data_IF_007124792257
#
_entry.id   IF_007124792257
#
_cell.length_a   1.000
_cell.length_b   1.000
_cell.length_c   1.000
_cell.angle_alpha   90.00
_cell.angle_beta   90.00
_cell.angle_gamma   90.00
#
_symmetry.space_group_name_H-M   'P 1'
#
loop_
_entity.id
_entity.type
_entity.pdbx_description
1 polymer ?
#
# COMPACT_ATOMS: atom_id res chain seq x y z
N UNK A 1 -2.90 1.36 -72.92
CA UNK A 1 -2.36 0.19 -72.35
C UNK A 1 -1.24 1.45 -71.56
N UNK A 2 -2.50 1.37 -70.06
CA UNK A 2 -1.75 0.05 -69.15
C UNK A 2 -0.47 0.20 -69.13
N UNK A 3 -0.07 0.45 -67.67
CA UNK A 3 1.06 0.69 -66.63
C UNK A 3 1.14 1.50 -65.61
N UNK A 4 1.04 1.17 -64.34
CA UNK A 4 1.64 2.60 -63.24
C UNK A 4 1.00 3.02 -62.12
N UNK A 5 -0.14 2.34 -61.94
CA UNK A 5 -0.93 2.10 -60.89
C UNK A 5 -1.03 1.40 -59.87
N UNK A 6 0.53 1.64 -59.40
CA UNK A 6 0.73 0.11 -58.32
C UNK A 6 1.68 0.75 -57.29
N UNK A 7 1.75 2.20 -56.90
CA UNK A 7 2.93 2.51 -55.81
C UNK A 7 1.86 2.84 -54.73
N UNK A 8 0.44 2.47 -54.09
CA UNK A 8 -0.01 3.24 -52.70
C UNK A 8 -0.55 1.88 -52.13
N UNK A 9 0.10 0.82 -52.01
CA UNK A 9 -0.19 -0.73 -51.50
C UNK A 9 0.57 -1.12 -50.63
N UNK A 10 1.40 -1.05 -50.08
CA UNK A 10 2.15 -1.43 -49.23
C UNK A 10 2.74 -0.94 -47.87
N UNK A 11 2.24 0.05 -47.12
CA UNK A 11 2.54 0.56 -46.33
C UNK A 11 1.96 0.32 -44.40
N UNK A 12 0.81 -0.53 -44.79
CA UNK A 12 0.12 -1.24 -43.74
C UNK A 12 0.46 -1.96 -43.17
N UNK A 13 1.30 -3.26 -43.35
CA UNK A 13 1.50 -4.01 -42.82
C UNK A 13 2.49 -4.21 -41.12
N UNK A 14 2.10 -4.60 -40.49
CA UNK A 14 2.77 -5.30 -39.13
C UNK A 14 3.39 -3.53 -38.44
N UNK A 15 2.08 -3.39 -37.78
CA UNK A 15 2.57 -2.40 -35.98
C UNK A 15 2.15 -3.80 -35.55
N UNK A 16 2.93 -5.15 -35.32
CA UNK A 16 2.74 -5.78 -34.13
C UNK A 16 2.70 -5.51 -32.75
N UNK A 17 1.90 -4.91 -32.76
CA UNK A 17 1.57 -4.84 -30.75
C UNK A 17 1.40 -6.48 -30.35
N UNK A 18 2.75 -6.34 -29.56
CA UNK A 18 2.87 -7.73 -28.54
C UNK A 18 2.10 -6.88 -27.40
N UNK A 19 1.02 -7.98 -26.89
CA UNK A 19 0.22 -7.63 -26.04
C UNK A 19 0.72 -8.48 -24.66
N UNK A 20 1.80 -8.17 -23.89
CA UNK A 20 2.11 -9.48 -22.97
C UNK A 20 0.68 -9.47 -22.01
N UNK A 21 0.46 -10.52 -21.68
CA UNK A 21 -0.89 -11.21 -20.42
C UNK A 21 -0.29 -11.17 -19.83
N UNK A 22 0.15 -10.54 -18.64
CA UNK A 22 0.82 -11.25 -17.13
C UNK A 22 -0.54 -11.96 -16.26
N UNK A 23 -0.45 -13.25 -16.22
CA UNK A 23 -1.32 -13.91 -15.75
C UNK A 23 -1.18 -13.98 -14.35
N UNK A 24 -1.54 -13.82 -13.10
CA UNK A 24 -0.99 -13.87 -12.08
C UNK A 24 -0.29 -15.50 -11.75
N UNK A 25 0.36 -15.85 -11.37
CA UNK A 25 0.38 -17.32 -10.71
C UNK A 25 -0.26 -17.11 -9.22
N UNK A 26 -1.21 -17.75 -9.25
CA UNK A 26 -1.76 -17.50 -7.24
C UNK A 26 -1.27 -18.82 -6.88
N UNK A 27 0.24 -18.64 -6.35
CA UNK A 27 0.80 -19.00 -5.41
C UNK A 27 -0.12 -18.24 -3.35
N UNK A 28 -1.07 -19.32 -3.32
CA UNK A 28 -1.55 -18.62 -2.19
C UNK A 28 -0.25 -19.17 -0.77
N UNK A 29 0.46 -18.07 -0.57
CA UNK A 29 0.83 -18.31 0.60
C UNK A 29 0.42 -17.73 1.34
N UNK A 30 0.74 -18.56 2.86
CA UNK A 30 -0.56 -18.13 3.95
C UNK A 30 -0.67 -16.81 4.57
N UNK A 31 -1.69 -16.22 4.42
CA UNK A 31 -1.98 -14.76 4.76
C UNK A 31 -1.89 -14.89 6.51
N UNK A 32 -1.05 -14.36 7.14
CA UNK A 32 -0.99 -13.95 8.50
C UNK A 32 -1.78 -12.75 8.81
N UNK A 33 -3.14 -13.27 9.47
CA UNK A 33 -4.25 -12.36 10.06
C UNK A 33 -3.80 -11.95 11.25
N UNK A 34 -3.60 -10.37 11.18
CA UNK A 34 -3.85 -10.03 13.13
C UNK A 34 -4.55 -9.42 13.29
N UNK A 35 -6.03 -9.51 14.54
CA UNK A 35 -6.72 -9.31 14.59
C UNK A 35 -6.76 -7.53 15.31
N UNK A 36 -7.34 -6.49 14.66
CA UNK A 36 -6.99 -4.84 15.01
C UNK A 36 -6.77 -4.86 16.61
N UNK A 37 -6.17 -4.56 17.05
CA UNK A 37 -5.69 -4.08 19.17
C UNK A 37 -6.62 -3.43 19.27
N UNK A 38 -6.15 -1.72 18.30
CA UNK A 38 -6.61 -0.64 18.37
C UNK A 38 -6.79 0.30 17.67
N UNK A 39 -7.49 1.68 17.60
CA UNK A 39 -7.62 2.23 16.61
C UNK A 39 -8.18 3.51 17.09
N UNK A 40 -7.34 4.38 16.63
CA UNK A 40 -6.78 6.18 16.86
C UNK A 40 -7.86 6.93 15.47
N UNK A 41 -9.01 7.81 15.89
CA UNK A 41 -8.71 8.76 15.14
C UNK A 41 -7.55 10.00 15.29
N UNK A 42 -7.39 10.33 13.46
CA UNK A 42 -6.51 11.30 13.65
C UNK A 42 -7.50 12.87 13.50
N UNK A 43 -6.70 13.82 13.84
CA UNK A 43 -7.87 15.01 14.04
C UNK A 43 -6.38 16.20 13.96
N UNK A 44 -6.88 17.19 12.73
CA UNK A 44 -5.66 18.12 12.86
C UNK A 44 -6.81 19.27 13.29
N UNK A 45 -6.08 20.77 12.95
CA UNK A 45 -6.88 22.21 13.22
C UNK A 45 -8.23 22.03 12.20
N UNK A 46 -8.27 21.23 11.01
CA UNK A 46 -9.47 21.57 10.40
C UNK A 46 -10.28 20.16 10.56
N UNK A 47 -10.28 19.55 11.32
CA UNK A 47 -11.29 18.18 12.11
C UNK A 47 -10.59 16.95 11.77
N UNK A 48 -11.73 15.95 11.66
CA UNK A 48 -11.15 14.95 11.41
C UNK A 48 -10.37 14.77 10.09
N UNK A 49 -9.40 14.09 10.08
CA UNK A 49 -8.52 13.45 8.40
C UNK A 49 -8.11 12.10 8.19
N UNK A 50 -8.60 11.29 9.19
CA UNK A 50 -8.46 9.96 8.83
C UNK A 50 -8.53 8.63 10.14
N UNK A 51 -8.07 7.41 9.92
CA UNK A 51 -8.00 6.86 11.45
C UNK A 51 -6.50 5.77 11.12
N UNK A 52 -5.88 5.37 12.54
CA UNK A 52 -5.06 4.38 12.12
C UNK A 52 -5.68 3.26 13.20
N UNK A 53 -5.10 2.26 12.44
CA UNK A 53 -5.71 0.95 13.18
C UNK A 53 -4.34 -0.12 13.52
N UNK A 54 -3.95 -0.23 14.34
CA UNK A 54 -3.42 -1.35 14.82
C UNK A 54 -3.27 -2.27 15.23
N UNK A 55 -2.15 -3.22 14.43
CA UNK A 55 -2.24 -4.77 14.69
C UNK A 55 -0.92 -4.68 15.51
N UNK A 56 -1.15 -5.57 17.04
CA UNK A 56 0.07 -6.43 17.32
C UNK A 56 -0.27 -7.52 16.68
N UNK A 57 1.30 -8.16 16.75
CA UNK A 57 1.38 -9.63 16.15
C UNK A 57 1.45 -10.09 17.96
N UNK A 58 1.28 -11.42 18.14
CA UNK A 58 1.05 -12.35 19.32
C UNK A 58 2.39 -12.79 19.44
N UNK A 59 3.35 -12.72 18.90
CA UNK A 59 4.53 -13.56 18.39
C UNK A 59 5.88 -12.33 19.36
N UNK A 60 5.74 -10.89 18.96
CA UNK A 60 6.75 -9.77 19.37
C UNK A 60 6.20 -8.28 18.96
N UNK A 61 6.19 -7.50 20.02
CA UNK A 61 5.98 -5.98 19.64
C UNK A 61 6.78 -5.49 18.67
N UNK A 62 7.67 -6.25 18.01
CA UNK A 62 7.99 -5.29 16.51
C UNK A 62 7.50 -5.86 15.31
N UNK A 63 6.61 -6.82 15.72
CA UNK A 63 5.99 -7.15 14.37
C UNK A 63 4.77 -5.85 14.23
N UNK A 64 4.50 -5.33 15.38
CA UNK A 64 3.28 -4.23 15.08
C UNK A 64 3.22 -3.44 13.75
N UNK A 65 2.05 -3.12 13.31
CA UNK A 65 1.64 -2.74 12.35
C UNK A 65 0.48 -1.72 12.46
N UNK A 66 0.60 -0.34 11.94
CA UNK A 66 -0.42 0.46 11.96
C UNK A 66 -0.38 1.11 10.55
N UNK A 67 -1.46 0.96 10.20
CA UNK A 67 -2.64 1.08 9.23
C UNK A 67 -3.21 2.25 8.86
N UNK A 68 -3.09 3.45 8.18
CA UNK A 68 -3.18 4.93 8.30
C UNK A 68 -4.56 4.27 7.05
N UNK A 69 -5.80 4.99 7.45
CA UNK A 69 -7.38 4.87 6.62
C UNK A 69 -7.56 6.75 6.27
N UNK A 70 -8.18 6.48 5.24
CA UNK A 70 -9.07 8.29 4.97
C UNK A 70 -10.13 8.16 5.75
N UNK A 71 -10.82 9.07 5.84
CA UNK A 71 -12.64 8.99 6.29
C UNK A 71 -14.06 8.22 5.91
N UNK A 72 -13.54 7.75 4.89
CA UNK A 72 -14.02 6.73 4.15
C UNK A 72 -13.58 4.97 4.39
N UNK A 73 -12.72 4.94 5.03
CA UNK A 73 -12.09 3.27 5.82
C UNK A 73 -11.13 3.04 4.62
N UNK A 74 -10.63 3.76 3.17
CA UNK A 74 -9.76 3.17 2.44
C UNK A 74 -8.19 3.19 3.22
N UNK A 75 -7.14 2.28 3.18
CA UNK A 75 -6.11 1.83 3.56
C UNK A 75 -5.62 3.21 2.69
N UNK A 76 -4.48 3.77 3.39
CA UNK A 76 -3.87 4.58 2.53
C UNK A 76 -2.48 4.34 2.25
N UNK A 77 -1.95 3.63 3.71
CA UNK A 77 -0.59 3.25 3.80
C UNK A 77 -0.39 2.55 5.43
N UNK A 78 0.78 2.13 5.31
CA UNK A 78 1.61 1.29 6.44
C UNK A 78 2.26 1.98 7.20
N UNK A 79 2.37 1.85 8.57
CA UNK A 79 3.94 1.90 9.46
C UNK A 79 4.10 0.62 10.03
N UNK A 80 5.55 0.48 9.92
CA UNK A 80 5.58 -0.52 11.08
C UNK A 80 6.14 -0.09 12.41
N UNK A 81 6.53 -1.08 12.98
CA UNK A 81 7.42 -0.76 14.21
C UNK A 81 8.41 -0.51 14.02
N UNK A 82 9.18 0.24 13.60
CA UNK A 82 10.68 0.67 13.50
C UNK A 82 10.09 2.30 12.85
N UNK A 83 8.43 2.48 12.69
CA UNK A 83 8.25 3.97 12.28
C UNK A 83 8.69 4.01 10.65
N UNK A 84 8.84 3.12 10.08
CA UNK A 84 9.41 3.29 8.64
C UNK A 84 7.45 3.64 7.61
N UNK A 85 7.35 4.75 7.37
CA UNK A 85 6.37 4.72 6.70
C UNK A 85 5.93 4.71 4.94
N UNK A 86 4.79 3.86 4.78
CA UNK A 86 4.99 3.56 3.17
C UNK A 86 3.11 4.09 2.94
N UNK A 87 3.25 4.42 1.62
CA UNK A 87 1.81 5.41 1.29
C UNK A 87 1.50 4.45 0.05
N UNK A 88 0.49 3.97 -0.14
CA UNK A 88 -0.37 3.54 -1.05
C UNK A 88 -0.01 4.57 -1.83
N UNK A 89 -0.26 3.80 -3.32
CA UNK A 89 -0.33 5.49 -4.78
C UNK A 89 -1.21 4.74 -5.48
N UNK A 90 -2.64 5.30 -6.27
CA UNK A 90 -3.49 4.74 -7.06
C UNK A 90 -2.40 4.17 -7.99
N UNK A 91 -3.20 2.51 -8.67
CA UNK A 91 -2.44 2.41 -9.44
C UNK A 91 -0.97 1.76 -10.18
N UNK A 92 -0.57 1.81 -8.58
CA UNK A 92 0.82 1.68 -8.39
C UNK A 92 0.93 0.03 -7.96
N UNK A 93 1.64 -1.17 -8.33
CA UNK A 93 1.93 -2.07 -7.59
C UNK A 93 2.06 -2.36 -6.01
N UNK A 94 3.30 -1.47 -5.66
CA UNK A 94 4.63 -1.11 -4.39
C UNK A 94 3.84 0.49 -4.47
N UNK A 95 3.70 -0.04 -2.55
CA UNK A 95 3.92 1.29 -1.81
C UNK A 95 5.27 1.96 -2.03
N UNK A 96 4.79 3.68 -2.13
CA UNK A 96 6.14 4.04 -2.05
C UNK A 96 6.58 4.83 -0.34
N UNK A 97 8.07 4.24 -0.67
CA UNK A 97 8.51 5.23 0.78
C UNK A 97 8.11 6.55 1.26
N UNK A 98 7.69 6.75 2.00
CA UNK A 98 7.53 8.38 2.76
C UNK A 98 8.40 8.80 4.05
N UNK A 99 9.32 8.20 4.35
CA UNK A 99 10.12 8.57 5.27
C UNK A 99 10.58 7.23 6.18
N UNK A 100 11.05 7.53 7.61
CA UNK A 100 10.81 7.10 8.84
C UNK A 100 10.61 8.51 10.11
N UNK A 101 10.34 7.44 11.10
CA UNK A 101 10.57 8.94 12.42
C UNK A 101 9.50 8.10 12.95
N UNK A 102 8.63 9.03 14.20
CA UNK A 102 7.27 8.78 15.13
C UNK A 102 6.19 7.80 14.19
N UNK A 103 5.17 7.46 14.74
CA UNK A 103 4.02 6.88 14.46
C UNK A 103 3.69 7.94 13.56
N UNK A 104 3.30 8.78 14.75
CA UNK A 104 2.24 10.73 14.71
C UNK A 104 2.94 11.29 13.37
N UNK A 105 4.24 11.02 13.01
CA UNK A 105 5.16 11.74 11.63
C UNK A 105 4.77 10.87 10.65
N UNK A 106 4.92 9.60 10.49
CA UNK A 106 4.25 9.04 9.43
C UNK A 106 3.12 8.59 9.50
N UNK A 107 2.32 9.23 10.13
CA UNK A 107 0.42 9.09 9.96
C UNK A 107 0.78 10.88 8.73
N UNK A 108 0.89 11.65 9.99
CA UNK A 108 1.14 13.40 9.38
C UNK A 108 1.74 13.28 7.42
N UNK A 109 2.17 12.56 7.11
CA UNK A 109 2.70 12.17 5.88
C UNK A 109 2.10 11.48 4.99
N UNK A 110 1.12 10.25 5.69
CA UNK A 110 0.57 9.62 4.78
C UNK A 110 -0.86 10.25 4.27
N UNK A 111 -1.20 10.72 5.26
CA UNK A 111 -3.14 11.31 5.20
C UNK A 111 -2.49 13.03 4.69
N UNK A 112 -1.14 13.41 4.56
CA UNK A 112 -0.52 15.23 4.24
C UNK A 112 -1.61 15.87 5.12
N UNK A 113 -1.76 16.03 6.36
CA UNK A 113 -2.53 16.95 6.72
C UNK A 113 -1.23 17.98 6.99
N UNK A 114 -2.48 19.06 6.99
CA UNK A 114 -2.08 20.42 6.89
C UNK A 114 -0.89 20.79 8.35
N UNK A 115 -1.41 20.72 9.37
CA UNK A 115 -0.71 20.91 10.70
C UNK A 115 -0.28 19.55 11.48
N UNK A 116 0.19 19.83 12.29
CA UNK A 116 0.59 18.88 13.16
C UNK A 116 -0.43 18.03 13.75
N UNK A 117 -0.50 16.75 13.31
CA UNK A 117 -1.99 16.05 13.87
C UNK A 117 -1.76 15.43 15.17
N UNK A 118 -3.25 15.66 15.99
CA UNK A 118 -3.53 14.72 17.02
C UNK A 118 -3.85 13.37 16.61
N UNK A 119 -3.68 12.07 17.68
CA UNK A 119 -4.35 10.86 17.92
C UNK A 119 -5.13 10.83 19.17
N UNK A 120 -6.41 10.47 18.92
CA UNK A 120 -6.98 9.79 19.51
C UNK A 120 -7.91 8.52 20.01
N UNK A 121 -7.57 7.80 21.00
CA UNK A 121 -8.41 6.01 20.78
C UNK A 121 -9.27 6.17 20.52
N UNK A 122 -9.96 5.32 20.04
CA UNK A 122 -11.65 5.25 19.61
C UNK A 122 -11.78 3.86 19.43
N UNK A 123 -13.36 3.91 19.78
CA UNK A 123 -13.76 2.38 20.22
C UNK A 123 -13.40 1.60 18.74
N UNK A 124 -13.05 -0.03 18.58
CA UNK A 124 -12.61 -0.74 17.62
C UNK A 124 -14.78 -0.99 17.49
N UNK A 125 -14.87 -1.02 15.83
CA UNK A 125 -16.12 -1.17 15.67
C UNK A 125 -16.61 -2.85 15.65
N UNK A 126 -17.65 -3.08 16.68
CA UNK A 126 -17.88 -4.49 17.25
C UNK A 126 -17.60 -5.31 15.90
N UNK A 127 -18.09 -4.88 14.32
CA UNK A 127 -17.48 -5.57 13.19
C UNK A 127 -16.33 -5.26 12.78
N UNK A 128 -15.01 -5.72 12.41
CA UNK A 128 -13.78 -6.09 12.36
C UNK A 128 -13.99 -6.18 10.34
N UNK A 129 -13.95 -4.48 9.84
CA UNK A 129 -14.04 -4.63 8.75
C UNK A 129 -12.51 -5.96 8.11
N UNK A 130 -12.47 -6.57 7.38
CA UNK A 130 -11.36 -7.70 7.36
C UNK A 130 -10.25 -6.54 6.44
N UNK A 131 -9.68 -6.03 6.88
CA UNK A 131 -8.29 -5.59 6.16
C UNK A 131 -7.11 -6.97 5.55
N UNK A 132 -6.90 -7.10 4.92
CA UNK A 132 -5.96 -8.61 4.26
C UNK A 132 -4.69 -7.72 4.41
N UNK A 133 -4.31 -7.86 5.36
CA UNK A 133 -2.88 -7.66 5.46
C UNK A 133 -1.34 -8.95 4.86
N UNK A 134 -1.01 -8.43 3.97
CA UNK A 134 0.38 -9.16 3.54
C UNK A 134 1.23 -8.61 3.73
N UNK A 135 2.11 -9.31 4.84
CA UNK A 135 3.35 -8.76 5.83
C UNK A 135 4.49 -9.26 5.05
N UNK A 136 5.01 -8.60 3.73
CA UNK A 136 5.77 -8.97 2.81
C UNK A 136 6.82 -9.43 3.62
N UNK A 137 7.66 -10.70 4.17
CA UNK A 137 9.20 -11.34 4.84
C UNK A 137 10.19 -10.57 4.06
N UNK A 138 10.52 -9.43 4.30
CA UNK A 138 11.81 -8.90 3.93
C UNK A 138 13.10 -9.58 4.48
N UNK A 139 13.48 -10.54 4.24
CA UNK A 139 14.83 -11.57 4.41
C UNK A 139 15.48 -11.03 3.58
N UNK A 140 16.95 -10.51 3.50
CA UNK A 140 17.94 -10.28 3.07
C UNK A 140 18.57 -11.93 2.51
N UNK A 141 19.04 -12.52 1.40
CA UNK A 141 19.67 -13.25 1.12
C UNK A 141 20.75 -12.80 1.50
N UNK A 142 21.28 -13.49 2.34
CA UNK A 142 22.94 -13.27 2.38
C UNK A 142 23.21 -14.32 1.59
N UNK A 143 24.36 -13.66 0.57
CA UNK A 143 25.15 -14.09 -0.18
C UNK A 143 26.58 -14.99 0.28
N UNK A 144 26.40 -16.30 0.76
CA UNK A 144 27.72 -16.53 1.43
C UNK A 144 27.86 -17.20 0.17
N UNK A 145 29.23 -16.38 -0.77
CA UNK A 145 29.92 -17.39 -1.89
C UNK A 145 31.81 -17.53 -0.43
N UNK A 146 31.74 -18.74 -0.42
CA UNK A 146 33.04 -19.24 -0.53
C UNK A 146 33.24 -20.66 -0.91
#
# INVERSE_FOLDING_TARGET
MCIGALLVLCGLTAACRTIETKRPIYRSEPVRTAPPTRMFEVQDERGPQGFVVLFEATASPQEALYVVRNLHQQDLGVIDALGRAFRYQPHEEKPTWVGSGSILRGVHRILKTRSQPIMQEVSLPESPARSLFTAEKSAPTQSQRN
#
